data_IF_287035142150
#
_entry.id   IF_287035142150
#
_cell.length_a   1.000
_cell.length_b   1.000
_cell.length_c   1.000
_cell.angle_alpha   90.00
_cell.angle_beta   90.00
_cell.angle_gamma   90.00
#
_symmetry.space_group_name_H-M   'P 1'
#
loop_
_entity.id
_entity.type
_entity.pdbx_description
1 polymer ?
#
# COMPACT_ATOMS: atom_id res chain seq x y z
N UNK A 1 -11.05 -11.99 -16.40
CA UNK A 1 -11.71 -11.81 -15.49
C UNK A 1 -12.82 -13.18 -15.30
N UNK A 2 -12.95 -14.29 -14.35
CA UNK A 2 -13.39 -15.58 -14.13
C UNK A 2 -14.96 -15.02 -13.87
N UNK A 3 -15.78 -15.96 -14.32
CA UNK A 3 -17.31 -15.97 -13.67
C UNK A 3 -17.18 -16.03 -12.16
N UNK A 4 -16.75 -16.93 -11.96
CA UNK A 4 -16.02 -17.51 -10.83
C UNK A 4 -15.85 -15.84 -9.85
N UNK A 5 -14.88 -14.68 -10.06
CA UNK A 5 -14.64 -13.93 -9.83
C UNK A 5 -15.45 -12.88 -9.47
N UNK A 6 -16.38 -12.39 -10.50
CA UNK A 6 -17.88 -12.24 -10.78
C UNK A 6 -18.52 -12.07 -9.51
N UNK A 7 -19.26 -13.25 -9.85
CA UNK A 7 -19.98 -14.02 -8.31
C UNK A 7 -19.19 -13.77 -7.02
N UNK A 8 -17.94 -13.59 -6.72
CA UNK A 8 -17.09 -12.77 -5.74
C UNK A 8 -17.33 -11.76 -5.40
N UNK A 9 -17.23 -11.09 -6.09
CA UNK A 9 -17.12 -9.60 -6.25
C UNK A 9 -18.56 -9.18 -5.96
N UNK A 10 -19.58 -9.54 -6.58
CA UNK A 10 -21.34 -9.06 -6.22
C UNK A 10 -21.30 -9.87 -4.99
N UNK A 11 -20.91 -11.09 -4.22
CA UNK A 11 -21.72 -11.32 -2.64
C UNK A 11 -20.75 -10.54 -2.01
N UNK A 12 -19.26 -9.59 -2.01
CA UNK A 12 -18.95 -9.12 -1.41
C UNK A 12 -19.56 -7.97 -1.18
N UNK A 13 -19.50 -7.70 -2.18
CA UNK A 13 -19.98 -6.02 -2.65
C UNK A 13 -21.92 -5.68 -1.66
N UNK A 14 -22.21 -6.65 -2.17
CA UNK A 14 -24.03 -6.91 -1.74
C UNK A 14 -23.80 -6.86 0.46
N UNK A 15 -22.63 -7.68 0.49
CA UNK A 15 -22.72 -7.65 1.88
C UNK A 15 -22.22 -6.34 2.46
N UNK A 16 -21.01 -5.83 2.16
CA UNK A 16 -20.75 -4.08 2.32
C UNK A 16 -21.41 -3.22 2.44
N UNK A 17 -22.47 -3.03 1.12
CA UNK A 17 -23.64 -2.34 1.14
C UNK A 17 -24.67 -2.12 1.96
N UNK A 18 -24.82 -3.53 3.14
CA UNK A 18 -25.31 -2.78 4.32
C UNK A 18 -24.65 -1.92 5.49
N UNK A 19 -23.50 -1.72 5.11
CA UNK A 19 -23.31 -0.79 5.77
C UNK A 19 -23.08 0.70 5.14
N UNK A 20 -24.32 0.94 5.32
CA UNK A 20 -24.32 2.18 4.64
C UNK A 20 -23.66 3.66 4.23
N UNK A 21 -23.10 3.62 5.77
CA UNK A 21 -21.82 4.83 5.70
C UNK A 21 -20.85 4.80 4.56
N UNK A 22 -20.63 3.90 3.85
CA UNK A 22 -19.42 3.88 3.10
C UNK A 22 -19.60 3.91 2.05
N UNK A 23 -19.05 5.02 1.30
CA UNK A 23 -19.02 5.40 -0.28
C UNK A 23 -18.93 4.26 -0.73
N UNK A 24 -19.72 4.49 -2.28
CA UNK A 24 -19.85 3.35 -3.14
C UNK A 24 -18.36 2.85 -3.94
N UNK A 25 -17.57 3.84 -3.86
CA UNK A 25 -16.17 3.22 -4.68
C UNK A 25 -15.26 3.00 -3.47
N UNK A 26 -15.19 2.94 -2.14
CA UNK A 26 -14.43 2.49 -1.30
C UNK A 26 -15.20 0.92 -0.98
N UNK A 27 -16.60 0.62 -0.84
CA UNK A 27 -17.39 -0.87 -0.76
C UNK A 27 -16.76 -1.42 -2.12
N UNK A 28 -16.47 -0.82 -3.40
CA UNK A 28 -16.39 -1.67 -4.65
C UNK A 28 -14.83 -2.15 -3.88
N UNK A 29 -13.71 -1.44 -4.15
CA UNK A 29 -12.41 -1.70 -3.24
C UNK A 29 -12.59 -2.63 -2.43
N UNK A 30 -13.09 -2.55 -1.06
CA UNK A 30 -13.02 -3.54 0.20
C UNK A 30 -13.68 -4.43 -0.56
N UNK A 31 -14.67 -4.69 -1.09
CA UNK A 31 -15.43 -5.96 -1.83
C UNK A 31 -14.23 -6.81 -2.92
N UNK A 32 -13.31 -5.94 -3.95
CA UNK A 32 -12.56 -6.50 -4.53
C UNK A 32 -11.63 -7.51 -4.08
N UNK A 33 -11.07 -6.66 -2.60
CA UNK A 33 -9.78 -7.27 -2.36
C UNK A 33 -10.00 -8.68 -1.37
N UNK A 34 -10.92 -9.01 -1.60
CA UNK A 34 -11.38 -10.77 -1.42
C UNK A 34 -11.86 -11.49 -1.82
N UNK A 35 -12.08 -10.88 -3.23
CA UNK A 35 -11.74 -11.69 -4.29
C UNK A 35 -11.08 -12.46 -4.28
N UNK A 36 -10.96 -14.23 -4.40
CA UNK A 36 -9.65 -15.19 -4.86
C UNK A 36 -8.73 -14.77 -3.56
N UNK A 37 -9.33 -14.58 -2.09
CA UNK A 37 -8.84 -14.42 -0.77
C UNK A 37 -9.19 -15.93 0.06
N UNK A 38 -8.09 -16.55 0.48
CA UNK A 38 -8.30 -17.46 0.99
C UNK A 38 -9.13 -17.17 2.26
N UNK A 39 -9.47 -15.80 2.99
CA UNK A 39 -10.10 -14.99 3.51
C UNK A 39 -10.99 -14.73 3.52
N UNK A 40 -12.24 -15.25 3.22
CA UNK A 40 -13.54 -14.78 1.97
C UNK A 40 -14.37 -13.62 3.33
N UNK A 41 -15.21 -12.61 2.60
CA UNK A 41 -15.87 -11.34 3.23
C UNK A 41 -16.53 -12.47 4.10
N UNK A 42 -16.69 -11.59 5.33
CA UNK A 42 -18.07 -12.16 6.53
C UNK A 42 -18.54 -10.96 7.33
N UNK A 43 -19.47 -10.85 6.81
CA UNK A 43 -20.23 -9.31 7.59
C UNK A 43 -19.84 -9.70 9.18
N UNK A 44 -20.37 -10.68 9.50
CA UNK A 44 -20.07 -11.22 11.25
C UNK A 44 -18.67 -11.19 11.69
N UNK A 45 -17.47 -11.36 10.90
CA UNK A 45 -16.55 -10.90 11.53
C UNK A 45 -15.83 -9.84 11.38
N UNK A 46 -16.04 -8.46 10.37
CA UNK A 46 -16.48 -7.59 9.50
C UNK A 46 -16.84 -6.84 11.29
N UNK A 47 -18.03 -7.02 11.75
CA UNK A 47 -18.64 -5.67 12.82
C UNK A 47 -17.98 -6.47 13.73
N UNK A 48 -17.57 -7.81 13.88
CA UNK A 48 -16.80 -8.44 15.41
C UNK A 48 -15.19 -7.62 15.39
N UNK A 49 -14.55 -7.48 14.29
CA UNK A 49 -13.33 -6.77 14.43
C UNK A 49 -13.34 -5.13 14.34
N UNK A 50 -14.41 -4.40 13.63
CA UNK A 50 -14.65 -3.28 13.98
C UNK A 50 -14.86 -3.09 15.11
N UNK A 51 -15.81 -3.79 15.90
CA UNK A 51 -15.98 -3.60 17.65
C UNK A 51 -14.49 -3.63 18.33
N UNK A 52 -13.90 -4.64 17.91
CA UNK A 52 -12.57 -4.74 19.02
C UNK A 52 -11.81 -3.65 18.65
N UNK A 53 -11.61 -2.94 17.31
CA UNK A 53 -10.65 -2.27 17.26
C UNK A 53 -11.66 -0.92 17.79
N UNK A 54 -12.59 -0.79 17.85
CA UNK A 54 -13.79 0.61 18.45
C UNK A 54 -12.98 0.68 19.92
N UNK A 55 -13.08 -0.67 21.05
CA UNK A 55 -12.63 -1.14 21.78
C UNK A 55 -11.53 -0.83 22.57
N UNK A 56 -10.59 -1.34 21.81
CA UNK A 56 -8.94 -0.91 21.65
C UNK A 56 -9.08 0.59 21.63
N UNK A 57 -9.50 1.01 20.69
CA UNK A 57 -9.77 2.46 20.14
C UNK A 57 -10.34 3.67 21.19
N UNK A 58 -11.30 3.24 22.06
CA UNK A 58 -11.60 4.08 22.94
C UNK A 58 -11.20 4.87 23.48
N UNK A 59 -9.64 4.91 23.18
CA UNK A 59 -8.70 5.87 24.01
C UNK A 59 -7.77 6.89 22.86
N UNK A 60 -8.44 6.73 21.49
CA UNK A 60 -8.02 7.82 20.55
C UNK A 60 -9.18 8.32 19.45
N UNK A 61 -9.78 9.24 18.93
CA UNK A 61 -10.56 9.76 18.00
C UNK A 61 -9.26 9.78 16.78
N UNK A 62 -8.54 8.99 16.40
CA UNK A 62 -7.75 9.16 14.89
C UNK A 62 -7.88 8.97 13.49
N UNK A 63 -8.88 7.76 13.53
CA UNK A 63 -9.11 7.25 12.40
C UNK A 63 -10.48 8.23 11.68
N UNK A 64 -10.20 8.61 10.42
CA UNK A 64 -11.38 8.98 9.35
C UNK A 64 -11.81 7.66 8.87
N UNK A 65 -13.38 7.26 9.06
CA UNK A 65 -13.98 6.22 8.55
C UNK A 65 -13.24 5.25 7.11
N UNK A 66 -12.73 6.14 6.61
CA UNK A 66 -12.44 5.47 5.40
C UNK A 66 -11.28 4.31 5.52
N UNK A 67 -10.24 5.17 6.11
CA UNK A 67 -9.04 4.14 6.73
C UNK A 67 -9.25 2.93 7.50
N UNK A 68 -10.08 3.48 8.65
CA UNK A 68 -10.22 2.62 9.83
C UNK A 68 -10.85 1.19 8.88
N UNK A 69 -12.24 1.07 7.73
CA UNK A 69 -12.68 0.59 7.33
C UNK A 69 -12.08 -0.18 6.37
N UNK A 70 -10.96 0.04 5.63
CA UNK A 70 -9.99 -0.36 4.96
C UNK A 70 -8.81 -1.04 5.63
N UNK A 71 -8.26 -0.55 6.76
CA UNK A 71 -7.77 -1.43 7.76
C UNK A 71 -8.17 -2.51 8.30
N UNK A 72 -9.47 -2.52 8.84
CA UNK A 72 -10.07 -3.72 9.11
C UNK A 72 -10.49 -4.71 7.92
N UNK A 73 -10.69 -4.61 6.78
CA UNK A 73 -10.42 -5.50 5.44
C UNK A 73 -8.78 -6.02 5.10
N UNK A 74 -8.52 -5.09 5.31
CA UNK A 74 -6.88 -5.62 5.32
C UNK A 74 -6.36 -6.83 6.19
N UNK A 75 -7.14 -6.56 7.89
CA UNK A 75 -6.31 -7.64 8.59
C UNK A 75 -7.16 -8.64 8.34
N UNK A 76 -8.70 -8.69 7.63
CA UNK A 76 -9.52 -9.81 7.33
C UNK A 76 -8.47 -10.76 6.47
N UNK A 77 -8.42 -9.63 5.27
CA UNK A 77 -8.17 -10.65 3.88
C UNK A 77 -6.34 -11.33 4.61
N UNK A 78 -5.89 -11.00 5.53
CA UNK A 78 -4.79 -11.87 6.30
C UNK A 78 -4.92 -12.47 7.71
N UNK A 79 -6.11 -12.85 7.79
CA UNK A 79 -6.90 -13.44 9.11
C UNK A 79 -5.87 -13.06 10.32
N UNK A 80 -5.40 -11.70 10.33
CA UNK A 80 -5.16 -10.75 12.02
C UNK A 80 -6.18 -9.68 12.43
N UNK A 81 -7.70 -10.87 12.60
CA UNK A 81 -8.76 -9.99 13.44
C UNK A 81 -8.38 -10.48 14.50
N UNK A 82 -7.56 -11.28 15.63
CA UNK A 82 -7.81 -11.28 16.81
C UNK A 82 -7.37 -9.72 17.40
N UNK A 83 -7.59 -10.24 19.23
CA UNK A 83 -7.35 -8.99 19.85
C UNK A 83 -5.88 -8.65 19.64
N UNK A 84 -4.91 -9.46 20.01
CA UNK A 84 -3.37 -9.48 19.85
C UNK A 84 -2.94 -9.01 18.58
N UNK A 85 -3.88 -9.34 17.51
CA UNK A 85 -3.36 -9.36 16.13
C UNK A 85 -3.49 -7.30 16.05
N UNK A 86 -4.89 -7.01 16.64
CA UNK A 86 -5.02 -5.20 16.69
C UNK A 86 -4.21 -4.53 17.97
N UNK A 87 -4.06 -5.43 18.79
CA UNK A 87 -2.71 -4.76 19.84
C UNK A 87 -1.48 -4.52 18.99
N UNK A 88 -1.06 -5.27 18.12
CA UNK A 88 0.50 -5.60 17.74
C UNK A 88 -0.33 -4.44 16.75
N UNK A 89 -0.97 -4.11 15.71
CA UNK A 89 -1.09 -2.89 15.27
C UNK A 89 -1.15 -2.03 15.38
N UNK A 90 -1.34 -0.96 16.76
CA UNK A 90 -1.41 -0.31 17.47
C UNK A 90 -0.11 0.38 18.12
N UNK A 91 0.39 -0.71 18.61
CA UNK A 91 1.97 -0.55 18.94
C UNK A 91 2.76 -0.33 17.96
N UNK A 92 2.79 -1.31 16.36
CA UNK A 92 3.71 -0.43 15.78
C UNK A 92 3.44 0.66 14.85
N UNK A 93 2.00 1.05 15.37
CA UNK A 93 2.37 2.43 14.91
C UNK A 93 2.71 3.44 15.82
N UNK A 94 2.54 3.03 17.16
CA UNK A 94 2.91 3.74 18.21
C UNK A 94 4.56 3.73 17.69
N UNK A 95 5.60 2.73 17.45
CA UNK A 95 6.49 2.42 17.27
C UNK A 95 6.71 3.50 15.97
N UNK A 96 5.88 3.17 14.93
CA UNK A 96 6.59 4.25 13.99
C UNK A 96 6.87 5.64 14.45
N UNK A 97 5.66 6.14 15.45
CA UNK A 97 5.44 7.27 15.67
C UNK A 97 6.81 7.79 16.45
N UNK A 98 7.45 7.07 16.96
CA UNK A 98 8.73 7.21 18.28
C UNK A 98 9.77 7.09 17.07
N UNK A 99 9.87 5.94 15.92
CA UNK A 99 10.55 6.22 14.93
C UNK A 99 10.31 7.41 14.05
N UNK A 100 9.74 8.68 14.13
CA UNK A 100 9.49 10.09 14.20
C UNK A 100 9.12 9.51 12.78
N UNK A 101 8.04 8.91 12.19
CA UNK A 101 7.18 9.30 11.21
C UNK A 101 5.96 10.07 12.16
N UNK A 102 5.07 10.70 11.19
CA UNK A 102 3.80 11.63 11.58
C UNK A 102 2.97 11.07 11.99
N UNK A 103 1.71 11.62 12.69
CA UNK A 103 0.67 10.88 12.99
C UNK A 103 -0.57 11.18 11.95
N UNK A 104 -0.69 10.11 10.94
CA UNK A 104 -1.38 10.22 9.64
C UNK A 104 -2.43 8.75 9.54
N UNK A 105 -3.25 9.16 8.82
CA UNK A 105 -3.79 7.56 8.21
C UNK A 105 -2.97 6.85 7.69
N UNK A 106 -2.06 7.54 7.27
CA UNK A 106 -0.72 6.13 6.21
C UNK A 106 -0.27 6.04 7.39
N UNK A 107 0.26 6.29 8.45
CA UNK A 107 1.49 5.68 9.23
C UNK A 107 0.08 4.05 10.05
N UNK A 108 -0.59 4.14 9.97
CA UNK A 108 -1.89 2.84 10.24
C UNK A 108 -1.63 1.45 9.10
N UNK A 109 -0.97 2.31 7.65
CA UNK A 109 -0.72 1.53 6.95
C UNK A 109 0.70 0.68 7.15
N UNK A 110 0.82 1.62 7.38
CA UNK A 110 2.71 1.28 7.72
C UNK A 110 2.98 0.72 8.28
N UNK A 111 1.99 0.83 10.18
CA UNK A 111 1.87 -0.39 10.81
C UNK A 111 1.35 -1.15 10.34
N UNK A 112 0.25 -1.51 9.88
CA UNK A 112 -0.15 -2.88 8.74
C UNK A 112 0.99 -3.59 8.57
N UNK A 113 1.55 -3.04 7.66
CA UNK A 113 2.73 -3.39 7.06
C UNK A 113 3.72 -4.41 7.61
N UNK A 114 3.96 -3.45 8.71
CA UNK A 114 5.08 -4.00 9.81
C UNK A 114 4.66 -5.46 10.77
N UNK A 115 3.47 -5.52 10.52
CA UNK A 115 2.80 -6.72 11.43
C UNK A 115 3.85 -7.86 10.43
N UNK A 116 4.18 -8.02 9.37
CA UNK A 116 4.67 -9.16 8.69
C UNK A 116 5.99 -9.02 8.62
N UNK A 117 6.65 -8.50 9.33
CA UNK A 117 8.01 -8.24 10.15
C UNK A 117 8.30 -9.40 11.01
N UNK A 118 9.07 -9.86 11.46
CA UNK A 118 9.75 -10.63 12.59
C UNK A 118 10.02 -9.50 13.92
N UNK A 119 9.30 -9.30 15.08
CA UNK A 119 9.24 -8.65 16.18
C UNK A 119 10.73 -7.81 16.38
N UNK A 120 11.59 -9.12 16.54
CA UNK A 120 13.21 -8.32 16.70
C UNK A 120 13.74 -7.52 15.42
N UNK A 121 12.73 -7.60 14.12
CA UNK A 121 13.96 -6.74 12.99
C UNK A 121 12.94 -5.07 13.32
N UNK A 122 11.54 -5.10 13.50
CA UNK A 122 10.79 -3.87 13.68
C UNK A 122 11.59 -2.93 13.55
N UNK A 123 12.13 -2.62 14.78
CA UNK A 123 12.71 -1.53 15.43
C UNK A 123 14.12 -0.82 14.02
N UNK A 124 14.33 -2.03 13.78
CA UNK A 124 15.57 -1.60 12.69
C UNK A 124 15.18 -0.98 10.93
N UNK A 125 13.58 -2.27 10.31
CA UNK A 125 13.15 -1.43 9.77
C UNK A 125 12.43 0.25 9.50
N UNK A 126 11.92 0.37 10.84
CA UNK A 126 11.52 1.71 11.02
C UNK A 126 12.48 2.61 10.68
N UNK A 127 13.55 2.44 11.31
CA UNK A 127 14.93 3.36 11.65
C UNK A 127 15.52 2.85 10.15
N UNK A 128 15.50 1.98 9.59
CA UNK A 128 15.63 2.30 7.60
C UNK A 128 14.93 2.59 6.67
N UNK A 129 13.62 2.70 7.08
CA UNK A 129 12.38 2.66 6.51
C UNK A 129 12.60 4.82 6.62
N UNK A 130 12.88 5.22 7.84
CA UNK A 130 12.49 6.85 8.30
C UNK A 130 13.95 7.10 7.09
N UNK A 131 15.27 6.09 7.59
CA UNK A 131 16.53 6.82 6.67
C UNK A 131 15.96 6.79 4.98
N UNK A 132 15.22 6.04 4.85
CA UNK A 132 14.73 6.24 3.27
C UNK A 132 14.00 6.96 2.93
N UNK A 133 13.11 7.33 4.10
CA UNK A 133 11.82 8.92 3.76
C UNK A 133 12.91 9.90 3.85
N UNK A 134 13.80 10.04 4.54
CA UNK A 134 14.43 11.55 4.34
C UNK A 134 15.25 11.46 3.39
N UNK A 135 15.84 10.36 2.69
CA UNK A 135 16.67 10.71 1.40
C UNK A 135 15.68 10.78 0.60
N UNK A 136 14.58 10.31 0.06
CA UNK A 136 13.72 11.05 -1.26
C UNK A 136 13.32 12.53 -0.49
N UNK A 137 12.96 12.46 0.58
CA UNK A 137 12.32 14.38 1.18
C UNK A 137 14.00 15.12 0.82
N UNK A 138 14.73 14.82 0.84
CA UNK A 138 16.21 15.25 0.36
C UNK A 138 15.84 15.48 -1.12
N UNK A 139 15.45 14.71 -1.96
CA UNK A 139 15.49 15.13 -3.59
C UNK A 139 14.58 15.14 -4.01
N UNK A 140 13.04 15.47 -3.24
CA UNK A 140 11.92 15.72 -3.66
C UNK A 140 11.41 16.39 -2.56
N UNK A 141 11.61 17.26 -1.99
CA UNK A 141 11.04 17.79 -0.82
C UNK A 141 9.73 18.30 -1.37
N UNK A 142 9.19 18.92 -1.81
CA UNK A 142 8.19 19.13 -2.46
C UNK A 142 6.72 17.74 -2.79
N UNK A 143 7.42 16.74 -3.02
CA UNK A 143 6.46 15.69 -3.09
C UNK A 143 6.32 14.15 -2.03
N UNK A 144 7.16 14.42 -0.78
CA UNK A 144 7.39 13.38 -0.12
C UNK A 144 6.92 13.83 1.28
N UNK A 145 5.49 13.31 1.61
CA UNK A 145 4.44 13.78 2.23
C UNK A 145 4.31 12.77 3.50
N UNK A 146 3.41 12.65 4.11
CA UNK A 146 3.06 11.60 4.98
C UNK A 146 2.44 9.65 4.24
N UNK A 147 1.74 9.91 2.86
CA UNK A 147 1.54 9.20 2.26
C UNK A 147 2.96 7.81 1.53
N UNK A 148 3.99 8.93 1.89
CA UNK A 148 5.35 7.69 2.01
C UNK A 148 5.39 6.81 2.65
N UNK A 149 5.04 7.14 3.60
CA UNK A 149 5.04 6.07 5.21
C UNK A 149 5.24 4.70 4.79
N UNK A 150 4.26 4.20 3.83
CA UNK A 150 4.07 2.83 3.64
C UNK A 150 5.09 1.81 2.68
N UNK A 151 5.26 2.92 2.00
CA UNK A 151 6.30 2.28 0.76
C UNK A 151 7.66 2.43 1.72
N UNK A 152 8.29 3.27 2.23
CA UNK A 152 9.66 3.41 2.84
C UNK A 152 9.53 2.35 3.74
N UNK A 153 8.55 1.72 4.52
CA UNK A 153 8.43 0.68 5.02
C UNK A 153 8.65 -0.59 4.72
N UNK A 154 7.63 -0.08 3.86
CA UNK A 154 8.04 -1.85 2.56
C UNK A 154 9.27 -1.92 2.13
N UNK A 155 9.96 -0.86 1.47
CA UNK A 155 11.64 -1.05 1.07
C UNK A 155 12.44 -1.64 2.01
N UNK A 156 12.36 -1.08 3.14
CA UNK A 156 13.27 -1.50 4.60
C UNK A 156 12.90 -2.98 4.73
N UNK A 157 11.20 -3.01 4.45
CA UNK A 157 11.08 -4.39 5.77
C UNK A 157 11.56 -6.11 3.94
N UNK A 158 11.82 -5.58 2.24
CA UNK A 158 12.09 -6.25 2.32
C UNK A 158 13.45 -6.57 2.09
N UNK A 159 13.43 -7.90 2.53
CA UNK A 159 14.93 -9.00 2.98
C UNK A 159 15.96 -8.49 1.66
N UNK A 160 15.85 -8.64 0.45
CA UNK A 160 16.09 -8.60 -0.47
C UNK A 160 17.29 -7.10 -0.89
N UNK A 161 16.92 -6.28 -0.42
CA UNK A 161 16.94 -4.64 -0.26
C UNK A 161 17.55 -4.14 0.68
N UNK A 162 17.47 -4.88 2.33
CA UNK A 162 18.01 -4.73 3.07
C UNK A 162 19.20 -4.69 3.57
N UNK A 163 20.12 -5.97 2.80
CA UNK A 163 21.20 -5.18 2.38
C UNK A 163 21.90 -4.40 1.82
N UNK A 164 21.43 -3.53 0.92
CA UNK A 164 21.59 -2.24 0.44
C UNK A 164 21.48 -1.34 0.87
N UNK A 165 22.81 -0.30 0.83
CA UNK A 165 22.37 1.36 1.47
C UNK A 165 21.41 2.15 0.89
N UNK A 166 20.79 3.06 1.94
CA UNK A 166 19.68 3.73 1.66
C UNK A 166 19.48 5.04 0.48
N UNK A 167 21.28 5.26 0.16
CA UNK A 167 21.78 5.91 -0.96
C UNK A 167 21.74 5.01 -2.48
N UNK A 168 22.19 3.72 -2.25
CA UNK A 168 21.28 2.62 -3.36
C UNK A 168 19.87 2.57 -3.87
N UNK A 169 18.91 2.45 -2.79
CA UNK A 169 17.81 2.28 -2.99
C UNK A 169 17.32 3.52 -3.82
N UNK A 170 17.89 4.59 -3.07
CA UNK A 170 16.52 5.76 -3.57
C UNK A 170 17.56 6.82 -4.90
N UNK A 171 18.71 6.32 -5.18
CA UNK A 171 19.33 6.02 -6.49
C UNK A 171 18.41 5.42 -7.67
N UNK A 172 18.20 4.13 -7.44
CA UNK A 172 17.30 3.65 -8.39
C UNK A 172 15.63 4.00 -8.65
N UNK A 173 15.79 4.45 -7.34
CA UNK A 173 14.37 5.36 -7.18
C UNK A 173 14.10 6.45 -8.59
N UNK A 174 15.13 7.16 -7.77
CA UNK A 174 15.31 8.12 -8.85
C UNK A 174 15.48 7.95 -10.58
N UNK A 175 16.47 6.89 -10.26
CA UNK A 175 16.79 6.25 -12.05
C UNK A 175 14.83 6.12 -12.64
N UNK A 176 13.89 5.34 -11.94
CA UNK A 176 13.11 5.02 -12.13
C UNK A 176 11.92 6.22 -12.35
N UNK A 177 12.15 7.59 -11.37
CA UNK A 177 11.19 8.65 -11.69
C UNK A 177 11.16 9.44 -12.81
N UNK A 178 12.74 9.34 -13.06
CA UNK A 178 13.16 9.80 -14.03
C UNK A 178 13.25 9.44 -15.48
N UNK A 179 13.37 7.63 -15.84
CA UNK A 179 13.06 7.01 -16.86
C UNK A 179 11.63 7.20 -17.67
N UNK A 180 10.46 6.78 -16.18
CA UNK A 180 9.20 6.85 -16.09
C UNK A 180 8.55 8.39 -16.74
N UNK A 181 8.93 9.40 -16.11
CA UNK A 181 8.93 10.66 -16.70
C UNK A 181 8.88 11.03 -18.00
N UNK A 182 10.37 9.99 -18.97
CA UNK A 182 10.67 10.20 -20.36
C UNK A 182 9.69 9.50 -21.35
N UNK A 183 8.67 8.46 -20.61
CA UNK A 183 7.72 8.16 -20.72
C UNK A 183 6.33 8.19 -20.73
N UNK A 184 6.62 9.73 -20.13
CA UNK A 184 4.68 9.92 -20.46
C UNK A 184 4.31 10.15 -18.86
N UNK A 185 4.46 9.75 -17.84
CA UNK A 185 4.18 9.69 -16.25
C UNK A 185 4.58 11.48 -16.78
N UNK A 186 3.75 12.13 -15.64
CA UNK A 186 3.71 13.61 -15.39
C UNK A 186 4.18 13.65 -14.18
N UNK A 187 5.04 14.74 -13.79
CA UNK A 187 5.31 14.86 -12.09
C UNK A 187 5.11 15.12 -11.43
N UNK A 188 4.90 14.70 -9.89
CA UNK A 188 3.88 14.19 -8.61
C UNK A 188 3.92 13.24 -8.05
N UNK A 189 3.26 13.04 -6.82
CA UNK A 189 3.82 12.48 -5.64
C UNK A 189 3.02 10.72 -6.82
N UNK A 190 2.16 10.65 -7.52
CA UNK A 190 1.63 9.56 -8.03
C UNK A 190 2.61 8.77 -8.77
N UNK A 191 3.43 9.97 -9.02
CA UNK A 191 4.89 9.38 -10.39
C UNK A 191 6.10 8.53 -9.14
N UNK A 192 6.32 9.32 -8.30
CA UNK A 192 7.21 9.12 -7.22
C UNK A 192 6.59 7.81 -6.02
N UNK A 193 5.19 7.59 -5.74
CA UNK A 193 4.30 6.16 -5.61
C UNK A 193 4.72 5.21 -6.25
N UNK A 194 4.81 5.64 -7.97
CA UNK A 194 5.21 4.27 -9.15
C UNK A 194 6.67 4.10 -8.58
N UNK A 195 7.66 4.80 -8.66
CA UNK A 195 8.65 4.80 -8.85
C UNK A 195 9.15 4.03 -7.97
N UNK A 196 8.86 4.11 -6.38
CA UNK A 196 9.15 3.54 -4.98
C UNK A 196 8.21 1.68 -5.39
N UNK A 197 7.16 1.76 -5.55
CA UNK A 197 6.62 0.45 -6.19
C UNK A 197 7.41 -0.29 -7.36
N UNK A 198 7.94 0.20 -8.40
CA UNK A 198 8.85 -0.27 -9.57
C UNK A 198 10.00 -0.95 -8.28
N UNK A 199 10.90 0.23 -7.43
CA UNK A 199 11.76 -0.48 -6.72
C UNK A 199 11.78 -2.03 -6.10
N UNK A 200 10.75 -1.63 -4.92
CA UNK A 200 9.48 -2.54 -4.29
C UNK A 200 10.11 -4.14 -5.35
N UNK A 201 9.21 -3.96 -6.43
CA UNK A 201 8.85 -5.41 -7.49
C UNK A 201 10.29 -5.84 -7.78
N UNK A 202 10.83 -5.07 -8.41
CA UNK A 202 11.58 -5.24 -9.04
C UNK A 202 13.45 -5.14 -8.61
N UNK A 203 13.45 -5.00 -7.41
CA UNK A 203 14.49 -4.88 -6.67
C UNK A 203 16.16 -4.62 -7.30
N UNK A 204 15.88 -3.65 -8.59
CA UNK A 204 17.10 -3.03 -9.10
C UNK A 204 16.03 -2.40 -10.60
N UNK A 205 17.20 -1.64 -11.07
CA UNK A 205 16.99 -0.55 -12.07
C UNK A 205 17.24 -1.90 -13.36
N UNK A 206 15.95 -1.62 -14.10
CA UNK A 206 16.06 -2.60 -15.47
C UNK A 206 15.80 -1.85 -16.67
N UNK A 207 15.85 -1.31 -17.78
CA UNK A 207 16.01 -0.54 -18.77
C UNK A 207 15.14 -1.03 -19.37
N UNK A 208 14.74 -2.52 -19.55
CA UNK A 208 13.42 -3.23 -20.37
C UNK A 208 12.48 -2.81 -19.76
N UNK A 209 12.28 -3.21 -18.55
CA UNK A 209 11.03 -2.41 -17.32
C UNK A 209 10.31 -1.27 -18.00
N UNK A 210 11.32 -0.64 -18.56
CA UNK A 210 10.40 0.85 -18.66
C UNK A 210 10.11 0.77 -20.31
N UNK A 211 11.00 -0.31 -20.74
CA UNK A 211 9.73 -0.54 -22.34
C UNK A 211 9.10 -1.23 -22.36
N UNK A 212 8.42 -2.21 -21.36
CA UNK A 212 7.52 -2.63 -21.41
C UNK A 212 6.21 -2.10 -20.51
N UNK A 213 6.52 -0.78 -19.50
CA UNK A 213 5.75 -0.18 -19.34
C UNK A 213 5.17 0.95 -20.34
N UNK A 214 5.96 1.60 -21.26
CA UNK A 214 5.31 1.90 -22.29
C UNK A 214 4.90 1.32 -23.39
N UNK A 215 5.20 -0.03 -23.23
CA UNK A 215 4.41 -1.08 -24.07
C UNK A 215 2.40 -0.90 -23.32
N UNK A 216 2.55 -1.42 -22.59
CA UNK A 216 1.50 -1.21 -21.25
C UNK A 216 0.58 -0.17 -21.43
N UNK A 217 1.07 1.27 -21.42
CA UNK A 217 0.72 2.28 -21.81
C UNK A 217 0.12 2.67 -23.22
N UNK A 218 0.76 1.97 -24.27
CA UNK A 218 0.14 1.71 -25.46
C UNK A 218 -0.84 0.47 -25.95
N UNK A 219 -1.16 -0.19 -25.07
CA UNK A 219 -2.22 -1.21 -24.86
C UNK A 219 -2.91 -0.22 -24.21
N UNK A 220 -2.95 0.64 -22.98
CA UNK A 220 -4.04 1.48 -22.40
C UNK A 220 -4.83 1.94 -23.22
N UNK A 221 -3.97 2.83 -24.19
CA UNK A 221 -4.53 3.70 -25.21
C UNK A 221 -5.15 2.95 -26.77
N UNK A 222 -4.75 1.50 -26.94
CA UNK A 222 -5.10 0.77 -28.14
C UNK A 222 -6.76 0.59 -27.38
N UNK A 223 -6.81 0.03 -26.29
CA UNK A 223 -8.42 -0.27 -25.75
C UNK A 223 -9.07 0.93 -25.03
N UNK A 224 -8.72 2.05 -25.53
CA UNK A 224 -9.24 3.35 -24.95
C UNK A 224 -9.23 3.25 -23.68
N UNK A 225 -8.05 3.03 -22.59
CA UNK A 225 -8.33 3.20 -21.28
C UNK A 225 -7.14 4.57 -21.03
N UNK A 226 -7.47 5.20 -19.72
CA UNK A 226 -6.96 6.23 -19.61
C UNK A 226 -5.75 6.13 -18.65
N UNK A 227 -4.86 6.69 -19.28
CA UNK A 227 -3.84 6.57 -19.04
C UNK A 227 -3.22 8.16 -18.11
N UNK A 228 -3.52 7.93 -16.69
CA UNK A 228 -3.58 9.46 -15.92
C UNK A 228 -2.83 8.99 -14.80
N UNK A 229 -2.69 10.27 -13.91
CA UNK A 229 -1.85 9.62 -12.64
C UNK A 229 -2.43 8.41 -11.38
N UNK A 230 -3.57 8.59 -11.36
CA UNK A 230 -4.11 7.45 -10.80
C UNK A 230 -3.93 6.21 -11.26
N UNK A 231 -3.59 5.81 -12.50
CA UNK A 231 -3.32 4.63 -13.29
C UNK A 231 -1.63 4.64 -13.00
N UNK A 232 -0.67 5.00 -12.39
CA UNK A 232 0.75 5.06 -12.62
C UNK A 232 1.13 4.11 -11.58
N UNK A 233 0.86 3.62 -10.28
CA UNK A 233 0.75 2.43 -9.65
C UNK A 233 0.44 0.82 -10.80
N UNK A 234 -0.98 1.34 -11.18
CA UNK A 234 -1.43 -0.19 -11.71
C UNK A 234 -0.73 -0.60 -12.67
N UNK A 235 0.08 0.30 -13.59
CA UNK A 235 0.73 -0.14 -14.84
C UNK A 235 1.93 -0.47 -14.43
N UNK A 236 2.74 0.14 -13.08
CA UNK A 236 3.83 -1.11 -12.86
C UNK A 236 3.56 -2.53 -12.22
N UNK A 237 2.26 -2.73 -11.44
CA UNK A 237 2.25 -3.65 -11.07
C UNK A 237 1.86 -4.32 -11.95
N UNK A 238 0.77 -4.07 -13.43
CA UNK A 238 0.73 -5.19 -14.73
C UNK A 238 1.76 -5.43 -15.47
N UNK A 239 2.83 -4.51 -15.48
CA UNK A 239 3.97 -4.58 -15.89
C UNK A 239 4.83 -5.75 -15.17
N UNK A 240 5.15 -6.10 -14.03
CA UNK A 240 5.51 -6.90 -13.44
C UNK A 240 4.81 -8.32 -13.57
N UNK A 241 3.35 -8.41 -13.77
CA UNK A 241 2.83 -9.87 -13.43
C UNK A 241 3.07 -10.14 -15.30
N UNK A 242 3.55 -8.94 -15.70
CA UNK A 242 3.67 -9.37 -17.58
C UNK A 242 5.22 -10.14 -17.81
N UNK A 243 5.82 -9.99 -16.69
CA UNK A 243 7.45 -10.23 -16.47
C UNK A 243 7.81 -11.76 -16.40
#
# INVERSE_FOLDING_TARGET
MTLQAVIELQENYEQLKKEQWLDKQLRYVLARSFVGSQHPFSGTVYQQTRQRIKDQLALFNQFSSPVRESIICLLMTHNRTSEQAISQLLEDYDQLINGGFRRSPYTYFAAYLLQFSKTNDKLAIIAKGKEIYQAIKQTHPFLTGEEDAPITISLAQNSLLQKFPVTDITDIMEKYYVSMNKIGFSKGDELQFAAGNAVLLFQGYHPSIIEEMMQMIQQFSLHRLPFRRETYASIVFLTYLST
#
